data_IF_117948909717
#
_entry.id   IF_117948909717
#
_cell.length_a   1.000
_cell.length_b   1.000
_cell.length_c   1.000
_cell.angle_alpha   90.00
_cell.angle_beta   90.00
_cell.angle_gamma   90.00
#
_symmetry.space_group_name_H-M   'P 1'
#
loop_
_entity.id
_entity.type
_entity.pdbx_description
1 polymer ?
#
# COMPACT_ATOMS: atom_id res chain seq x y z
N UNK A 1 -8.76 3.80 8.77
CA UNK A 1 -10.00 3.00 9.44
C UNK A 1 -11.16 2.56 8.43
N UNK A 2 -11.76 1.22 8.79
CA UNK A 2 -12.81 0.63 8.15
C UNK A 2 -13.64 0.79 8.92
N UNK A 3 -15.15 1.04 8.95
CA UNK A 3 -16.66 0.71 9.27
C UNK A 3 -17.38 -0.11 8.54
N UNK A 4 -16.92 -1.66 8.79
CA UNK A 4 -16.89 -2.71 7.98
C UNK A 4 -18.41 -3.25 8.14
N UNK A 5 -18.93 -2.97 9.02
CA UNK A 5 -20.82 -3.11 9.90
C UNK A 5 -21.26 -2.37 9.23
N UNK A 6 -20.84 -0.81 9.18
CA UNK A 6 -21.57 0.43 8.57
C UNK A 6 -22.01 -0.03 7.40
N UNK A 7 -20.82 -0.22 6.48
CA UNK A 7 -20.22 -0.40 5.24
C UNK A 7 -22.19 -1.99 4.60
N UNK A 8 -21.61 -2.93 5.30
CA UNK A 8 -22.81 -3.58 5.17
C UNK A 8 -24.13 -3.62 4.82
N UNK A 9 -24.24 -3.11 6.26
CA UNK A 9 -25.32 -2.34 6.53
C UNK A 9 -26.00 -1.27 5.18
N UNK A 10 -25.49 -0.81 4.40
CA UNK A 10 -25.93 -0.11 3.71
C UNK A 10 -26.77 -0.65 2.30
N UNK A 11 -27.82 0.02 2.08
CA UNK A 11 -29.19 -0.46 0.71
C UNK A 11 -28.53 -0.79 -0.09
N UNK A 12 -27.03 -0.61 -0.98
CA UNK A 12 -26.28 -0.96 -2.10
C UNK A 12 -25.98 -2.58 -1.25
N UNK A 13 -25.07 -2.63 -0.69
CA UNK A 13 -24.16 -3.49 0.45
C UNK A 13 -25.54 -4.85 0.43
N UNK A 14 -26.71 -4.39 0.81
CA UNK A 14 -27.77 -5.83 1.20
C UNK A 14 -28.75 -5.85 0.13
N UNK A 15 -28.73 -5.20 -1.13
CA UNK A 15 -29.41 -5.72 -2.30
C UNK A 15 -28.33 -6.43 -3.34
N UNK A 16 -26.63 -6.11 -2.56
CA UNK A 16 -25.68 -6.44 -3.66
C UNK A 16 -25.35 -7.60 -2.99
N UNK A 17 -25.69 -8.21 -1.58
CA UNK A 17 -25.34 -9.15 -1.16
C UNK A 17 -23.56 -9.52 -0.75
N UNK A 18 -22.77 -8.30 -0.20
CA UNK A 18 -21.75 -7.85 -0.09
C UNK A 18 -21.49 -8.24 1.44
N UNK A 19 -22.00 -9.22 2.49
CA UNK A 19 -21.67 -9.36 3.48
C UNK A 19 -21.58 -10.85 3.32
N UNK A 20 -22.49 -11.47 2.15
CA UNK A 20 -22.19 -12.86 2.09
C UNK A 20 -21.08 -13.55 1.01
N UNK A 21 -20.96 -12.45 0.22
CA UNK A 21 -19.51 -12.63 -0.78
C UNK A 21 -18.34 -12.27 -0.07
N UNK A 22 -18.30 -11.09 0.92
CA UNK A 22 -17.35 -11.09 1.99
C UNK A 22 -16.78 -12.89 2.51
N UNK A 23 -18.05 -13.32 3.09
CA UNK A 23 -17.62 -14.23 4.33
C UNK A 23 -17.18 -15.24 3.20
N UNK A 24 -18.00 -15.57 2.25
CA UNK A 24 -17.27 -16.35 0.94
C UNK A 24 -15.67 -16.16 0.75
N UNK A 25 -15.42 -15.12 0.44
CA UNK A 25 -14.01 -14.18 0.47
C UNK A 25 -13.34 -14.84 1.79
N UNK A 26 -13.37 -14.52 2.75
CA UNK A 26 -12.59 -14.84 3.85
C UNK A 26 -12.54 -15.94 4.05
N UNK A 27 -13.65 -17.05 3.76
CA UNK A 27 -13.68 -18.57 4.01
C UNK A 27 -12.72 -19.35 2.83
N UNK A 28 -12.31 -18.79 1.44
CA UNK A 28 -11.62 -18.45 0.93
C UNK A 28 -9.83 -18.48 0.99
N UNK A 29 -10.14 -17.51 1.86
CA UNK A 29 -8.79 -16.80 2.45
C UNK A 29 -8.32 -15.80 1.33
N UNK A 30 -9.42 -15.58 0.14
CA UNK A 30 -9.11 -14.55 -0.53
C UNK A 30 -9.34 -12.78 0.20
N UNK A 31 -10.17 -12.81 1.31
CA UNK A 31 -9.94 -11.57 2.36
C UNK A 31 -9.36 -11.81 3.60
N UNK A 32 -8.47 -10.97 3.82
CA UNK A 32 -7.69 -10.96 4.82
C UNK A 32 -8.65 -10.65 6.08
N UNK A 33 -9.59 -10.16 6.32
CA UNK A 33 -10.89 -9.20 6.97
C UNK A 33 -11.99 -10.38 7.45
N UNK A 34 -11.47 -10.88 8.45
CA UNK A 34 -12.67 -11.91 8.75
C UNK A 34 -14.04 -10.81 9.05
N UNK A 35 -15.01 -11.66 8.48
CA UNK A 35 -16.46 -11.07 8.50
C UNK A 35 -17.01 -10.65 9.84
N UNK A 36 -17.06 -11.25 10.54
CA UNK A 36 -17.70 -10.13 12.37
C UNK A 36 -16.74 -8.99 12.45
N UNK A 37 -15.76 -8.54 12.13
CA UNK A 37 -14.89 -7.27 12.50
C UNK A 37 -15.99 -6.15 12.07
N UNK A 38 -16.33 -5.51 13.15
CA UNK A 38 -17.25 -4.42 13.17
C UNK A 38 -16.47 -2.91 12.35
N UNK A 39 -15.00 -3.21 13.38
CA UNK A 39 -14.06 -2.01 12.68
C UNK A 39 -13.14 -2.29 12.90
N UNK A 40 -12.07 -2.25 11.35
CA UNK A 40 -10.48 -2.21 11.86
C UNK A 40 -9.83 -1.27 11.25
N UNK A 41 -8.99 -1.12 12.35
CA UNK A 41 -7.99 0.51 12.43
C UNK A 41 -7.15 -0.10 11.93
N UNK A 42 -6.21 0.45 11.26
CA UNK A 42 -4.58 0.34 10.53
C UNK A 42 -4.19 1.08 10.45
N UNK A 43 -2.92 1.02 11.14
CA UNK A 43 -1.80 1.98 10.61
C UNK A 43 -0.57 1.62 10.25
N UNK A 44 0.22 2.17 9.22
CA UNK A 44 1.64 1.93 8.50
C UNK A 44 2.55 2.92 8.69
N UNK A 45 3.89 2.20 8.85
CA UNK A 45 5.13 3.36 8.99
C UNK A 45 5.13 3.02 7.34
N UNK A 46 5.20 4.23 6.41
CA UNK A 46 5.40 4.05 5.51
C UNK A 46 6.33 5.35 5.19
N UNK A 47 7.43 4.76 4.36
CA UNK A 47 8.54 5.96 3.89
C UNK A 47 8.36 5.94 2.40
N UNK A 48 7.95 6.93 1.81
CA UNK A 48 7.80 7.05 0.09
C UNK A 48 9.18 6.87 -0.28
N UNK A 49 10.12 7.15 0.31
CA UNK A 49 11.81 7.08 0.03
C UNK A 49 12.28 5.74 -0.21
N UNK A 50 11.65 4.89 0.66
CA UNK A 50 12.36 3.21 0.99
C UNK A 50 11.10 2.30 0.32
N UNK A 51 11.32 1.72 -0.23
CA UNK A 51 9.68 0.75 -0.75
C UNK A 51 9.26 0.07 0.12
N UNK A 52 9.46 -0.37 0.73
CA UNK A 52 9.20 -1.02 2.33
C UNK A 52 8.51 -0.22 3.41
N UNK A 53 6.93 -0.33 3.19
CA UNK A 53 6.66 -0.25 4.76
C UNK A 53 7.57 -0.61 5.74
N UNK A 54 7.99 -0.24 6.48
CA UNK A 54 8.88 -0.21 7.91
C UNK A 54 8.25 -1.79 9.05
N UNK A 55 6.48 -1.14 9.05
CA UNK A 55 5.69 -2.23 9.61
C UNK A 55 4.14 -1.55 9.28
N UNK A 56 2.74 -2.43 9.48
CA UNK A 56 1.47 -2.54 9.38
C UNK A 56 0.99 -2.64 10.88
N UNK A 57 0.34 -2.41 11.11
CA UNK A 57 -0.22 -2.87 12.32
C UNK A 57 -1.83 -2.57 12.38
N UNK A 58 -2.56 -3.34 12.81
CA UNK A 58 -4.32 -3.52 13.01
C UNK A 58 -4.77 -3.72 14.00
N UNK A 59 -5.58 -3.45 14.63
CA UNK A 59 -6.27 -3.50 15.97
C UNK A 59 -7.69 -3.86 15.14
N UNK A 60 -8.49 -4.84 16.06
CA UNK A 60 -9.57 -5.51 15.28
C UNK A 60 -10.28 -6.36 16.94
N UNK A 61 -11.56 -5.49 16.39
CA UNK A 61 -12.36 -6.21 17.68
C UNK A 61 -12.51 -7.65 17.14
N UNK A 62 -12.44 -8.35 18.52
CA UNK A 62 -13.01 -9.95 18.55
C UNK A 62 -14.08 -10.19 19.56
N UNK A 63 -14.79 -11.35 19.40
CA UNK A 63 -15.64 -11.91 20.70
C UNK A 63 -14.74 -12.19 22.03
N UNK A 64 -15.47 -12.00 22.92
CA UNK A 64 -15.30 -12.24 24.21
C UNK A 64 -14.75 -13.57 24.47
N UNK A 65 -13.93 -14.34 24.89
CA UNK A 65 -13.31 -15.50 24.93
C UNK A 65 -12.45 -16.20 23.90
N UNK A 66 -12.09 -15.34 23.14
CA UNK A 66 -11.55 -15.69 21.32
C UNK A 66 -10.10 -16.16 22.04
N UNK A 67 -9.77 -17.87 21.35
CA UNK A 67 -7.96 -17.66 22.37
C UNK A 67 -7.14 -17.47 21.10
N UNK A 68 -5.62 -16.91 21.69
CA UNK A 68 -5.23 -16.51 20.47
C UNK A 68 -4.45 -17.67 19.38
N UNK A 69 -4.03 -18.46 20.13
CA UNK A 69 -4.20 -19.81 19.48
C UNK A 69 -4.71 -20.03 17.96
N UNK A 70 -6.14 -20.28 18.46
CA UNK A 70 -7.29 -20.31 17.29
C UNK A 70 -7.35 -18.83 16.07
N UNK A 71 -6.84 -17.74 16.91
CA UNK A 71 -6.73 -16.69 15.77
C UNK A 71 -5.44 -16.82 14.82
N UNK A 72 -3.93 -17.28 15.30
CA UNK A 72 -3.21 -17.76 14.93
C UNK A 72 -2.93 -18.58 13.78
N UNK A 73 -3.78 -19.44 13.95
CA UNK A 73 -3.81 -21.03 12.83
C UNK A 73 -3.18 -21.83 13.62
N UNK A 74 -2.56 -21.67 15.11
CA UNK A 74 -1.54 -23.46 15.79
C UNK A 74 -2.52 -23.22 17.01
N UNK A 75 -3.10 -24.01 16.92
CA UNK A 75 -3.96 -24.62 18.43
C UNK A 75 -3.04 -25.08 19.40
N UNK A 76 -1.92 -25.60 19.20
CA UNK A 76 -0.78 -26.63 19.98
C UNK A 76 0.34 -25.23 20.52
N UNK A 77 0.16 -24.00 19.84
CA UNK A 77 1.40 -23.07 20.20
C UNK A 77 0.88 -22.40 21.70
N UNK A 78 1.67 -22.26 22.52
CA UNK A 78 1.27 -21.57 23.50
C UNK A 78 1.78 -20.11 23.70
N UNK A 79 1.13 -19.04 23.81
CA UNK A 79 1.46 -17.80 23.89
C UNK A 79 2.37 -16.89 24.53
N UNK A 80 3.46 -16.59 24.43
CA UNK A 80 4.15 -16.13 24.95
C UNK A 80 3.92 -14.41 25.40
N UNK A 81 4.58 -14.07 26.15
CA UNK A 81 4.55 -12.16 26.96
C UNK A 81 5.33 -11.57 26.20
N UNK A 82 4.87 -10.73 24.98
CA UNK A 82 5.62 -9.43 24.89
C UNK A 82 5.21 -8.34 25.69
N UNK A 83 5.83 -7.48 26.49
CA UNK A 83 5.23 -6.36 27.19
C UNK A 83 4.32 -7.20 28.39
N UNK A 84 3.13 -6.85 28.33
CA UNK A 84 2.05 -7.25 29.04
C UNK A 84 1.31 -7.91 28.65
N UNK A 85 1.32 -7.77 27.24
CA UNK A 85 0.30 -8.69 26.03
C UNK A 85 0.72 -10.51 25.65
N UNK A 86 -0.17 -11.05 26.27
CA UNK A 86 0.02 -12.26 25.49
C UNK A 86 0.31 -12.20 23.88
N UNK A 87 1.08 -13.17 23.64
CA UNK A 87 1.82 -12.53 21.65
C UNK A 87 1.59 -13.93 21.24
N UNK A 88 1.33 -13.97 20.55
CA UNK A 88 1.61 -15.35 19.42
C UNK A 88 1.89 -15.21 17.86
N UNK A 89 3.38 -15.77 17.47
CA UNK A 89 3.32 -15.85 16.26
C UNK A 89 2.33 -16.55 15.06
N UNK A 90 1.70 -16.11 14.46
CA UNK A 90 0.95 -16.71 13.00
C UNK A 90 1.85 -16.60 11.75
N UNK A 91 0.90 -17.00 10.84
CA UNK A 91 1.27 -17.09 9.87
C UNK A 91 2.13 -15.79 9.13
N UNK A 92 3.03 -15.93 7.91
CA UNK A 92 3.17 -14.85 6.94
C UNK A 92 3.98 -13.63 7.86
N UNK A 93 4.82 -14.11 8.67
CA UNK A 93 5.80 -13.35 9.69
C UNK A 93 4.76 -12.09 10.13
N UNK A 94 3.54 -12.49 11.12
CA UNK A 94 2.56 -11.85 11.40
C UNK A 94 2.82 -12.19 13.08
N UNK A 95 2.71 -11.17 14.08
CA UNK A 95 2.29 -10.94 16.15
C UNK A 95 1.20 -10.61 15.82
N UNK A 96 0.56 -11.66 16.62
CA UNK A 96 -1.15 -11.67 17.19
C UNK A 96 -0.44 -11.30 18.54
N UNK A 97 -0.90 -10.18 19.14
CA UNK A 97 -1.23 -9.55 20.52
C UNK A 97 -2.31 -9.56 21.00
N UNK A 98 -3.06 -9.99 22.06
CA UNK A 98 -4.16 -9.75 23.03
C UNK A 98 -3.93 -8.77 23.96
N UNK A 99 -4.32 -7.84 23.12
CA UNK A 99 -4.29 -6.09 23.62
C UNK A 99 -5.20 -6.07 25.07
N UNK A 100 -6.14 -6.50 24.96
CA UNK A 100 -7.23 -6.62 26.27
C UNK A 100 -8.38 -7.48 25.75
N UNK A 101 -9.33 -7.79 26.60
CA UNK A 101 -10.45 -9.01 26.24
C UNK A 101 -11.64 -8.00 25.27
N UNK A 102 -10.97 -9.30 24.04
CA UNK A 102 -11.90 -8.72 22.67
C UNK A 102 -11.40 -7.56 21.92
N UNK A 103 -10.00 -7.57 22.28
CA UNK A 103 -9.19 -6.22 21.26
C UNK A 103 -7.64 -6.87 20.95
N UNK A 104 -7.78 -6.91 19.70
CA UNK A 104 -6.60 -8.22 19.02
C UNK A 104 -5.62 -6.85 18.33
N UNK A 105 -4.66 -7.18 18.12
CA UNK A 105 -3.35 -6.43 17.68
C UNK A 105 -2.84 -7.39 16.90
N UNK A 106 -2.68 -6.76 15.39
CA UNK A 106 -1.91 -7.57 14.11
C UNK A 106 -0.53 -6.81 13.98
N UNK A 107 0.63 -7.56 14.25
CA UNK A 107 1.82 -6.74 13.52
C UNK A 107 2.75 -7.46 12.15
N UNK A 108 2.77 -7.10 11.55
CA UNK A 108 3.46 -7.18 10.29
C UNK A 108 4.65 -5.82 9.55
N UNK A 109 5.75 -6.50 9.51
CA UNK A 109 6.97 -7.97 9.70
C UNK A 109 6.30 -8.62 11.44
N UNK A 110 6.74 -9.45 11.88
CA UNK A 110 6.55 -9.55 13.11
C UNK A 110 7.83 -10.17 13.72
N UNK A 111 8.32 -8.65 13.71
CA UNK A 111 9.62 -8.68 14.93
C UNK A 111 9.11 -8.42 16.67
N UNK A 112 9.35 -9.26 17.19
CA UNK A 112 9.49 -9.11 18.54
C UNK A 112 10.08 -8.00 18.99
N UNK A 113 11.11 -6.90 19.13
CA UNK A 113 11.28 -6.18 19.76
C UNK A 113 10.29 -4.90 19.40
N UNK A 114 9.57 -4.67 18.10
CA UNK A 114 9.02 -3.78 17.79
C UNK A 114 7.51 -4.21 18.35
N UNK A 115 6.86 -5.37 17.96
CA UNK A 115 5.71 -5.75 19.18
C UNK A 115 5.70 -5.76 20.27
N UNK A 116 6.89 -6.02 21.03
CA UNK A 116 6.87 -5.65 22.31
C UNK A 116 7.04 -4.43 22.80
N UNK A 117 7.55 -2.97 21.99
CA UNK A 117 7.38 -1.44 21.98
C UNK A 117 5.91 -1.24 21.78
N UNK A 118 5.11 -1.18 21.20
CA UNK A 118 3.99 -1.51 20.88
C UNK A 118 2.94 -1.73 22.16
N UNK A 119 2.63 -3.23 22.35
CA UNK A 119 2.54 -3.42 23.60
C UNK A 119 2.71 -2.73 25.08
N UNK A 120 4.18 -2.24 25.33
CA UNK A 120 4.26 -1.67 26.51
C UNK A 120 3.46 -0.48 25.99
N UNK A 121 3.61 0.34 25.39
CA UNK A 121 3.42 1.74 24.92
C UNK A 121 1.37 1.56 24.80
N UNK A 122 1.05 0.95 24.42
CA UNK A 122 -1.12 0.48 24.28
C UNK A 122 -0.60 0.08 25.88
N UNK A 123 0.20 -0.04 27.05
CA UNK A 123 -0.01 -0.37 28.37
C UNK A 123 -0.13 0.58 29.10
N UNK A 124 0.99 1.57 28.68
CA UNK A 124 1.13 2.60 29.53
C UNK A 124 0.24 3.65 29.46
N UNK A 125 0.01 4.61 31.06
CA UNK A 125 -1.18 5.09 31.65
C UNK A 125 -0.68 6.72 30.95
N UNK A 126 0.80 7.30 30.14
CA UNK A 126 1.28 8.19 28.97
C UNK A 126 0.11 8.02 28.02
N UNK A 127 -0.68 9.53 27.83
CA UNK A 127 -1.22 9.76 26.37
C UNK A 127 -0.29 9.25 25.47
N UNK A 128 -0.46 8.43 24.22
CA UNK A 128 0.59 8.24 23.56
C UNK A 128 0.43 9.42 22.36
N UNK A 129 1.61 10.13 22.13
CA UNK A 129 1.89 11.60 21.27
C UNK A 129 1.51 11.02 20.08
N UNK A 130 0.29 10.61 19.18
CA UNK A 130 -0.27 10.85 18.44
C UNK A 130 -0.56 12.20 17.74
N UNK A 131 -0.23 12.37 16.11
CA UNK A 131 -0.17 13.05 15.54
C UNK A 131 -1.35 13.71 15.57
N UNK A 132 -2.36 15.22 15.84
CA UNK A 132 -2.70 15.87 15.73
C UNK A 132 -3.89 15.50 14.36
N UNK A 133 -3.79 15.59 13.16
CA UNK A 133 -4.52 15.23 12.29
C UNK A 133 -4.72 14.13 12.04
N UNK A 134 -4.12 12.91 12.73
CA UNK A 134 -4.67 11.66 12.78
C UNK A 134 -5.78 11.33 13.42
N UNK A 135 -5.94 12.93 14.82
CA UNK A 135 -6.44 12.56 15.81
C UNK A 135 -7.96 13.45 15.07
N UNK A 136 -7.65 14.23 14.71
CA UNK A 136 -8.89 14.77 13.96
C UNK A 136 -9.48 14.12 13.03
N UNK A 137 -8.80 13.37 12.22
CA UNK A 137 -9.12 12.62 10.99
C UNK A 137 -9.78 10.85 11.93
N UNK A 138 -9.69 10.55 12.82
CA UNK A 138 -10.48 9.66 13.35
C UNK A 138 -11.17 9.79 14.17
N UNK A 139 -12.03 10.61 14.25
CA UNK A 139 -13.02 11.28 14.31
C UNK A 139 -14.67 11.28 13.51
N UNK A 140 -13.77 11.38 12.09
CA UNK A 140 -14.44 11.14 10.73
C UNK A 140 -15.41 10.16 10.50
N UNK A 141 -17.27 10.82 10.33
CA UNK A 141 -18.50 9.67 10.36
C UNK A 141 -18.11 8.66 9.40
N UNK A 142 -17.34 8.56 8.15
CA UNK A 142 -17.38 8.29 7.04
C UNK A 142 -16.80 6.86 7.34
N UNK A 143 -17.30 6.09 6.28
CA UNK A 143 -17.53 4.48 6.16
C UNK A 143 -16.01 3.89 6.33
N UNK A 144 -15.45 4.81 5.39
CA UNK A 144 -13.95 4.33 5.12
C UNK A 144 -13.04 5.72 5.43
N UNK A 145 -11.77 5.69 6.09
CA UNK A 145 -11.31 7.24 6.52
C UNK A 145 -9.32 6.73 6.40
N UNK A 146 -8.83 7.32 5.49
CA UNK A 146 -7.79 7.36 5.35
C UNK A 146 -6.42 8.49 5.51
N UNK A 147 -5.89 8.37 6.58
CA UNK A 147 -4.82 9.92 6.38
C UNK A 147 -3.49 9.53 6.59
N UNK A 148 -2.70 10.29 6.40
CA UNK A 148 -1.18 10.28 6.44
C UNK A 148 -0.84 11.66 6.67
N UNK A 149 -0.09 11.56 7.79
CA UNK A 149 0.90 12.76 8.41
C UNK A 149 1.75 13.30 7.73
N UNK A 150 2.14 14.35 7.00
CA UNK A 150 2.92 14.86 5.68
C UNK A 150 4.10 15.68 6.33
N UNK A 151 3.65 16.22 7.74
CA UNK A 151 4.48 17.37 8.37
C UNK A 151 6.21 16.66 8.45
N UNK A 152 6.68 18.13 7.57
CA UNK A 152 8.18 17.80 8.05
C UNK A 152 8.81 16.99 6.98
N UNK A 153 8.29 16.12 5.86
CA UNK A 153 8.07 14.53 5.22
C UNK A 153 9.12 15.38 3.59
N UNK A 154 8.58 16.35 3.38
CA UNK A 154 9.22 17.03 2.05
C UNK A 154 10.64 18.04 2.32
N UNK A 155 11.40 17.71 1.48
CA UNK A 155 12.99 17.77 1.50
C UNK A 155 12.82 19.03 0.23
N UNK A 156 12.82 20.55 0.88
CA UNK A 156 13.09 21.92 0.57
C UNK A 156 13.55 21.53 -1.15
N UNK A 157 14.92 20.51 -1.30
CA UNK A 157 15.60 21.00 -2.51
C UNK A 157 15.16 20.24 -3.84
N UNK A 158 14.21 19.00 -3.36
CA UNK A 158 13.32 18.02 -4.22
C UNK A 158 12.45 18.24 -4.65
N UNK A 159 11.55 19.07 -3.72
CA UNK A 159 10.37 20.34 -4.12
C UNK A 159 10.58 20.82 -5.36
N UNK A 160 11.88 21.80 -5.13
CA UNK A 160 12.16 22.77 -6.05
C UNK A 160 12.48 22.11 -7.37
N UNK A 161 14.00 21.28 -7.09
CA UNK A 161 13.91 20.29 -8.72
C UNK A 161 12.30 19.77 -9.23
N UNK A 162 11.59 19.42 -8.82
CA UNK A 162 10.32 18.19 -9.02
C UNK A 162 9.62 19.35 -10.01
N UNK A 163 9.59 20.28 -9.21
CA UNK A 163 8.31 21.67 -9.65
C UNK A 163 9.32 22.37 -11.10
N UNK A 164 10.72 22.39 -11.27
CA UNK A 164 11.54 23.16 -12.30
C UNK A 164 11.69 22.03 -13.36
N UNK A 165 11.30 20.59 -13.03
CA UNK A 165 11.47 19.76 -13.91
C UNK A 165 10.08 19.11 -14.68
N UNK A 166 9.10 20.59 -14.36
CA UNK A 166 7.53 19.90 -15.19
C UNK A 166 7.58 20.90 -15.75
N UNK A 167 7.22 20.80 -16.65
CA UNK A 167 6.67 21.31 -17.93
C UNK A 167 5.52 21.95 -18.14
N UNK A 168 4.96 21.34 -16.96
CA UNK A 168 3.24 21.29 -17.24
C UNK A 168 2.58 22.41 -15.91
N UNK A 169 3.70 22.15 -14.52
CA UNK A 169 3.56 23.01 -13.20
C UNK A 169 3.84 24.68 -13.90
N UNK A 170 3.62 25.60 -13.03
CA UNK A 170 3.56 26.82 -13.14
C UNK A 170 5.41 27.17 -13.23
N UNK A 171 4.99 28.04 -15.52
CA UNK A 171 6.08 28.18 -16.10
C UNK A 171 6.55 29.41 -15.04
N UNK A 172 5.97 29.99 -14.60
CA UNK A 172 6.72 31.66 -14.01
C UNK A 172 7.69 31.59 -12.57
N UNK A 173 9.21 31.62 -12.34
CA UNK A 173 9.69 31.49 -11.42
C UNK A 173 9.30 31.74 -10.09
N UNK A 174 8.51 33.07 -9.83
CA UNK A 174 7.72 33.00 -8.51
C UNK A 174 6.48 33.19 -7.74
N UNK A 175 5.85 32.09 -9.09
CA UNK A 175 4.78 31.50 -8.98
C UNK A 175 5.38 30.13 -8.28
N UNK A 176 6.14 29.12 -8.70
CA UNK A 176 7.07 28.20 -8.93
C UNK A 176 7.74 28.34 -6.99
N UNK A 177 8.09 29.36 -7.06
CA UNK A 177 8.64 29.64 -5.59
C UNK A 177 7.82 29.63 -4.57
N UNK A 178 6.48 30.18 -4.60
CA UNK A 178 4.97 30.47 -3.68
C UNK A 178 4.91 29.07 -3.75
N UNK A 179 4.75 28.07 -4.53
CA UNK A 179 4.06 27.22 -4.60
C UNK A 179 4.74 26.15 -3.56
N UNK A 180 6.54 25.74 -3.87
CA UNK A 180 6.87 25.38 -3.35
C UNK A 180 7.35 25.73 -1.90
N UNK A 181 7.63 26.27 -1.57
CA UNK A 181 6.86 27.02 0.12
C UNK A 181 5.92 26.88 0.75
N UNK A 182 4.34 26.81 -0.01
CA UNK A 182 3.08 25.76 0.56
C UNK A 182 3.09 24.92 0.51
N UNK A 183 4.20 23.74 -0.33
CA UNK A 183 4.30 22.30 -0.01
C UNK A 183 5.06 21.97 0.97
N UNK A 184 5.81 23.16 1.35
CA UNK A 184 6.54 22.41 2.43
C UNK A 184 6.00 22.96 3.95
N UNK A 185 4.64 22.92 3.92
CA UNK A 185 3.81 23.56 4.81
C UNK A 185 2.76 22.89 4.97
N UNK A 186 2.96 21.64 4.21
CA UNK A 186 1.42 20.31 4.20
C UNK A 186 1.87 19.57 5.44
N UNK A 187 0.32 20.13 6.61
CA UNK A 187 0.55 19.13 7.29
C UNK A 187 -0.05 17.57 7.45
N UNK A 188 -0.53 17.31 6.26
CA UNK A 188 -1.65 15.56 5.67
C UNK A 188 -2.15 16.26 4.76
N UNK A 189 -3.12 14.53 4.45
CA UNK A 189 -3.49 14.17 3.83
C UNK A 189 -4.54 13.59 4.18
N UNK A 190 -6.25 13.64 3.97
CA UNK A 190 -7.13 12.47 4.78
C UNK A 190 -7.81 12.16 3.39
N UNK A 191 -8.31 11.41 3.45
CA UNK A 191 -9.61 10.93 2.20
C UNK A 191 -10.91 9.58 3.05
N UNK A 192 -11.80 10.38 3.05
CA UNK A 192 -13.03 10.12 3.43
C UNK A 192 -13.81 9.53 2.26
N UNK A 193 -14.66 8.07 2.54
CA UNK A 193 -15.11 7.99 1.43
C UNK A 193 -16.78 7.31 2.56
N UNK A 194 -17.72 7.59 1.59
CA UNK A 194 -19.25 7.16 2.24
C UNK A 194 -19.73 6.14 1.03
N UNK A 195 -20.07 5.19 1.65
CA UNK A 195 -20.72 4.37 0.71
C UNK A 195 -21.99 4.34 1.09
N UNK A 196 -22.87 4.32 0.05
CA UNK A 196 -24.52 4.73 -0.03
C UNK A 196 -25.24 4.15 -1.60
N UNK A 197 -25.81 4.90 -2.08
CA UNK A 197 -26.13 4.66 -4.10
C UNK A 197 -25.17 4.42 -4.78
N UNK A 198 -23.95 5.88 -4.59
CA UNK A 198 -22.88 5.55 -4.78
C UNK A 198 -21.78 5.90 -4.04
N UNK A 199 -20.12 5.66 -4.42
CA UNK A 199 -19.60 5.58 -3.39
C UNK A 199 -18.74 7.09 -3.88
N UNK A 200 -19.07 7.62 -2.58
CA UNK A 200 -18.47 9.31 -2.34
C UNK A 200 -17.27 9.78 -1.83
N UNK A 201 -16.22 9.72 -2.44
CA UNK A 201 -15.06 10.47 -1.78
C UNK A 201 -14.48 11.42 -1.62
N UNK A 202 -13.87 12.15 -0.56
CA UNK A 202 -13.35 13.75 -0.51
C UNK A 202 -12.04 13.43 0.25
N UNK A 203 -11.07 13.82 -0.67
CA UNK A 203 -9.87 14.55 -0.27
C UNK A 203 -9.60 15.48 0.26
N UNK A 204 -8.99 15.64 0.99
CA UNK A 204 -8.70 16.77 2.14
C UNK A 204 -6.60 17.03 2.45
N UNK A 205 -6.04 17.93 1.43
CA UNK A 205 -4.77 18.33 2.20
C UNK A 205 -5.04 19.43 2.75
N UNK A 206 -4.24 19.24 3.99
CA UNK A 206 -3.97 20.51 5.22
C UNK A 206 -2.88 21.20 4.94
N UNK A 207 -2.54 22.16 5.06
CA UNK A 207 -1.64 23.30 5.19
C UNK A 207 -1.87 24.02 6.31
N UNK A 208 -0.31 23.93 6.76
CA UNK A 208 -0.35 25.08 7.79
C UNK A 208 -0.38 26.92 7.70
N UNK A 209 -0.24 26.96 6.27
CA UNK A 209 -0.22 28.81 6.20
C UNK A 209 -1.44 28.72 5.10
N UNK A 210 -2.27 30.11 4.65
CA UNK A 210 -3.03 29.85 3.53
C UNK A 210 -2.83 29.48 1.85
N UNK A 211 -3.39 29.07 1.59
CA UNK A 211 -3.22 28.65 0.08
C UNK A 211 -3.00 29.90 -0.48
N UNK A 212 -2.90 29.62 -1.86
CA UNK A 212 -3.07 30.55 -3.17
C UNK A 212 -4.38 29.99 -3.37
N UNK A 213 -5.31 30.74 -4.15
CA UNK A 213 -6.31 30.63 -4.70
C UNK A 213 -5.72 30.43 -6.26
N UNK A 214 -5.37 29.47 -6.69
CA UNK A 214 -5.06 28.58 -7.70
C UNK A 214 -5.05 27.08 -7.54
N UNK A 215 -6.25 26.80 -7.58
CA UNK A 215 -6.57 25.18 -7.11
C UNK A 215 -6.59 24.56 -8.51
N UNK A 216 -6.52 24.93 -9.58
CA UNK A 216 -6.31 24.42 -11.04
C UNK A 216 -5.08 23.68 -10.95
N UNK A 217 -3.57 24.36 -10.24
CA UNK A 217 -2.21 24.21 -10.04
C UNK A 217 -1.76 23.09 -9.21
N UNK A 218 -2.63 23.27 -7.90
CA UNK A 218 -2.56 22.26 -6.74
C UNK A 218 -2.97 21.08 -7.16
N UNK A 219 -4.14 21.35 -8.62
CA UNK A 219 -5.25 19.64 -8.50
C UNK A 219 -4.05 19.41 -9.65
N UNK A 220 -3.11 19.85 -10.25
CA UNK A 220 -2.04 19.16 -11.35
C UNK A 220 -1.08 18.35 -10.30
N UNK A 221 -0.78 19.15 -9.61
CA UNK A 221 0.43 18.66 -9.01
C UNK A 221 0.24 17.71 -7.83
N UNK A 222 -1.08 17.45 -7.42
CA UNK A 222 -1.83 16.36 -6.56
C UNK A 222 -1.94 14.87 -7.90
N UNK A 223 -2.58 15.57 -8.97
CA UNK A 223 -2.50 13.94 -9.96
C UNK A 223 -1.47 13.70 -10.40
N UNK A 224 -0.37 14.79 -10.78
CA UNK A 224 1.03 14.32 -11.31
C UNK A 224 1.16 13.21 -9.75
N UNK A 225 1.37 13.90 -8.91
CA UNK A 225 1.96 12.76 -7.43
C UNK A 225 1.33 11.62 -7.32
N UNK A 226 -0.23 11.34 -7.66
CA UNK A 226 -0.63 10.01 -7.29
C UNK A 226 -0.21 9.19 -8.62
N UNK A 227 -0.35 9.68 -9.99
CA UNK A 227 0.52 8.98 -11.24
C UNK A 227 1.99 8.69 -10.65
N UNK A 228 2.72 9.47 -10.06
CA UNK A 228 4.47 9.38 -10.26
C UNK A 228 4.05 8.29 -8.99
N UNK A 229 2.81 7.89 -8.09
CA UNK A 229 3.01 6.98 -7.02
C UNK A 229 2.37 5.34 -7.91
N UNK A 230 1.91 5.67 -8.99
CA UNK A 230 1.03 4.63 -9.45
C UNK A 230 0.04 4.42 -9.20
N UNK A 231 -0.92 5.73 -8.52
CA UNK A 231 -2.15 5.62 -7.79
C UNK A 231 -2.63 6.58 -8.71
N UNK A 232 -3.01 6.76 -10.34
CA UNK A 232 -3.73 7.85 -10.54
C UNK A 232 -4.93 7.50 -10.68
N UNK A 233 -6.36 8.14 -10.49
CA UNK A 233 -7.78 7.67 -10.78
C UNK A 233 -8.38 8.37 -11.06
N UNK A 234 -8.71 7.60 -12.37
CA UNK A 234 -9.54 8.52 -13.62
C UNK A 234 -10.01 9.62 -13.07
N UNK A 235 -11.34 9.15 -11.89
CA UNK A 235 -12.01 10.21 -11.96
C UNK A 235 -11.62 11.44 -10.61
N UNK A 236 -10.20 11.44 -10.10
CA UNK A 236 -9.57 12.47 -9.59
C UNK A 236 -8.97 13.93 -10.80
N UNK A 237 -8.54 13.05 -12.04
CA UNK A 237 -8.78 14.38 -13.08
C UNK A 237 -9.86 14.83 -13.24
N UNK A 238 -11.20 14.56 -13.28
CA UNK A 238 -12.12 15.64 -13.71
C UNK A 238 -12.65 15.81 -12.59
N UNK A 239 -12.35 15.91 -11.25
CA UNK A 239 -12.86 16.47 -10.50
C UNK A 239 -12.79 18.66 -9.84
N UNK A 240 -13.61 18.64 -9.60
CA UNK A 240 -13.44 19.88 -9.38
C UNK A 240 -12.50 20.52 -7.88
N UNK A 241 -11.69 20.86 -7.96
CA UNK A 241 -10.52 21.30 -6.90
C UNK A 241 -11.44 22.64 -6.27
N UNK A 242 -11.64 22.65 -4.78
CA UNK A 242 -11.82 23.98 -4.32
C UNK A 242 -10.47 23.93 -3.03
N UNK A 243 -9.84 25.39 -3.00
CA UNK A 243 -9.01 26.00 -2.21
C UNK A 243 -9.97 26.65 -0.97
N UNK A 244 -9.95 26.10 0.17
CA UNK A 244 -10.46 27.25 1.17
C UNK A 244 -9.57 27.48 2.50
N UNK A 245 -9.37 28.61 2.40
CA UNK A 245 -8.02 29.14 3.31
C UNK A 245 -6.86 28.47 3.57
N UNK A 246 -6.86 27.17 4.29
CA UNK A 246 -5.76 26.34 4.37
C UNK A 246 -5.85 24.89 3.92
N UNK A 247 -7.08 24.68 3.03
CA UNK A 247 -6.94 23.46 2.64
C UNK A 247 -7.33 23.16 1.42
N UNK A 248 -7.30 22.47 0.56
CA UNK A 248 -6.89 21.72 -0.92
C UNK A 248 -8.06 20.74 -0.69
N UNK A 249 -9.23 20.69 -1.55
CA UNK A 249 -10.11 20.02 -1.16
C UNK A 249 -10.73 19.25 -2.82
N UNK A 250 -10.66 17.62 -2.85
CA UNK A 250 -11.54 17.49 -4.08
C UNK A 250 -12.73 16.81 -3.67
N UNK A 251 -13.78 16.58 -4.22
CA UNK A 251 -14.66 15.75 -4.19
C UNK A 251 -15.33 15.02 -5.57
N UNK A 252 -15.49 13.15 -5.42
CA UNK A 252 -15.80 12.90 -6.53
C UNK A 252 -16.30 11.84 -6.53
N UNK A 253 -17.48 11.06 -6.79
CA UNK A 253 -17.76 9.64 -6.67
C UNK A 253 -16.59 8.78 -7.46
N UNK A 254 -16.69 7.41 -6.97
CA UNK A 254 -15.57 6.20 -7.23
C UNK A 254 -16.43 5.30 -7.84
N UNK A 255 -15.43 4.87 -8.94
CA UNK A 255 -16.26 3.39 -8.94
C UNK A 255 -15.43 2.77 -7.98
N UNK A 256 -16.13 1.33 -8.39
CA UNK A 256 -15.57 0.37 -7.26
C UNK A 256 -13.92 -0.27 -8.04
N UNK A 257 -13.42 -0.16 -9.08
CA UNK A 257 -11.94 -0.72 -9.29
C UNK A 257 -11.37 0.58 -8.67
N UNK A 258 -11.82 2.05 -8.95
CA UNK A 258 -10.52 3.46 -8.04
C UNK A 258 -10.36 2.78 -6.40
N UNK A 259 -11.69 2.55 -6.23
CA UNK A 259 -11.94 2.25 -4.49
C UNK A 259 -10.90 1.18 -4.14
N UNK A 260 -10.81 -0.23 -5.14
CA UNK A 260 -10.17 -1.07 -4.67
C UNK A 260 -8.63 -0.77 -4.97
N UNK A 261 -8.43 -0.15 -6.01
CA UNK A 261 -6.87 0.65 -6.12
C UNK A 261 -6.48 1.15 -4.86
N UNK A 262 -7.27 2.19 -4.10
CA UNK A 262 -7.05 2.87 -3.47
C UNK A 262 -6.68 1.79 -2.41
N UNK A 263 -7.56 1.01 -1.71
CA UNK A 263 -7.44 -0.13 -0.63
C UNK A 263 -6.24 -0.48 -0.73
N UNK A 264 -5.80 -0.81 -1.92
CA UNK A 264 -4.60 -1.72 -1.96
C UNK A 264 -3.31 -1.44 -1.47
N UNK A 265 -3.08 0.06 -1.38
CA UNK A 265 -2.05 0.74 -0.77
C UNK A 265 -1.61 0.34 0.66
N UNK A 266 -2.57 -0.41 1.35
CA UNK A 266 -2.60 -0.42 2.43
C UNK A 266 -2.92 -2.33 2.43
N UNK A 267 -1.60 -2.62 2.91
CA UNK A 267 -1.96 -4.20 3.36
C UNK A 267 -1.83 -4.36 4.28
N UNK A 268 -3.13 -5.27 4.87
CA UNK A 268 -3.29 -5.26 5.81
C UNK A 268 -2.20 -6.85 6.08
N UNK A 269 -2.16 -6.78 7.50
CA UNK A 269 -1.27 -7.82 7.85
C UNK A 269 -2.27 -9.15 7.91
N UNK A 270 -1.41 -10.35 7.55
CA UNK A 270 -1.90 -11.36 7.19
C UNK A 270 -3.74 -12.02 8.42
N UNK A 271 -4.60 -12.84 7.54
CA UNK A 271 -5.61 -12.79 8.21
C UNK A 271 -5.71 -13.67 9.37
N UNK A 272 -6.49 -13.12 10.39
CA UNK A 272 -6.59 -14.64 11.16
C UNK A 272 -7.93 -15.58 10.76
N UNK A 273 -7.31 -16.67 11.13
CA UNK A 273 -8.49 -17.95 10.31
C UNK A 273 -10.03 -17.69 11.11
N UNK A 274 -10.71 -18.09 10.40
CA UNK A 274 -11.62 -18.74 10.72
C UNK A 274 -12.10 -19.47 11.98
N UNK A 275 -13.00 -18.63 12.68
CA UNK A 275 -13.38 -18.93 13.89
C UNK A 275 -14.33 -20.30 13.88
N UNK A 276 -13.89 -21.20 14.42
CA UNK A 276 -15.28 -22.18 14.24
C UNK A 276 -16.23 -21.67 15.27
N UNK A 277 -17.63 -21.45 14.92
CA UNK A 277 -17.94 -21.47 15.72
C UNK A 277 -18.33 -22.39 16.72
N UNK A 278 -18.66 -21.65 18.11
CA UNK A 278 -18.30 -22.44 19.40
C UNK A 278 -19.40 -22.95 19.35
N UNK A 279 -19.39 -24.24 19.76
CA UNK A 279 -20.30 -25.08 19.82
C UNK A 279 -21.10 -24.68 21.49
N UNK A 280 -22.20 -24.65 20.82
CA UNK A 280 -23.58 -24.38 22.12
C UNK A 280 -22.88 -25.45 23.03
N UNK A 281 -22.69 -24.95 24.70
CA UNK A 281 -22.37 -25.87 25.83
C UNK A 281 -23.86 -26.82 25.63
N UNK A 282 -23.84 -27.79 26.00
CA UNK A 282 -24.91 -28.89 25.82
C UNK A 282 -25.67 -28.45 27.36
N UNK A 283 -26.70 -27.68 26.82
CA UNK A 283 -28.16 -27.08 27.94
C UNK A 283 -29.16 -28.03 27.55
N UNK A 284 -29.36 -29.08 28.50
CA UNK A 284 -30.63 -30.24 28.41
C UNK A 284 -31.60 -29.67 27.98
N UNK A 285 -32.64 -30.76 26.74
CA UNK A 285 -33.95 -31.31 26.78
C UNK A 285 -34.75 -29.86 26.29
N UNK A 286 -34.91 -30.26 24.96
CA UNK A 286 -36.28 -29.97 24.32
C UNK A 286 -37.24 -29.31 24.17
N UNK A 287 -37.20 -28.23 22.92
CA UNK A 287 -38.76 -27.86 22.53
C UNK A 287 -38.06 -28.03 20.82
N UNK A 288 -38.94 -28.82 20.34
CA UNK A 288 -39.34 -29.35 19.10
C UNK A 288 -39.91 -28.00 18.15
N UNK A 289 -39.11 -27.45 17.02
CA UNK A 289 -39.62 -26.11 16.09
C UNK A 289 -38.37 -26.70 15.04
N UNK A 290 -39.25 -26.81 13.64
CA UNK A 290 -38.46 -27.45 12.50
C UNK A 290 -37.02 -26.55 12.03
N UNK A 291 -36.33 -27.68 11.71
CA UNK A 291 -34.68 -26.40 11.27
C UNK A 291 -35.07 -26.12 10.41
N UNK A 292 -34.83 -24.99 10.75
CA UNK A 292 -34.04 -23.55 9.71
C UNK A 292 -32.46 -24.38 9.32
N UNK A 293 -32.70 -24.79 7.96
CA UNK A 293 -31.87 -25.67 7.36
C UNK A 293 -30.08 -25.18 7.79
N UNK A 294 -29.75 -25.52 8.48
CA UNK A 294 -28.25 -25.46 8.81
C UNK A 294 -27.75 -25.33 7.58
N UNK A 295 -26.97 -23.88 6.91
CA UNK A 295 -26.38 -23.74 6.18
C UNK A 295 -24.91 -24.99 6.41
N UNK A 296 -24.63 -25.81 6.62
CA UNK A 296 -23.11 -26.22 6.43
C UNK A 296 -22.22 -25.38 5.70
N UNK A 297 -21.14 -24.96 6.12
CA UNK A 297 -20.60 -24.31 5.42
C UNK A 297 -19.54 -24.73 4.22
N UNK A 298 -19.74 -24.15 3.05
CA UNK A 298 -19.08 -24.76 1.69
C UNK A 298 -17.94 -24.55 2.11
N UNK A 299 -16.85 -25.39 2.09
CA UNK A 299 -15.61 -26.08 1.82
C UNK A 299 -15.29 -24.99 1.33
N UNK A 300 -14.53 -24.25 0.87
CA UNK A 300 -14.28 -23.35 -0.74
C UNK A 300 -13.50 -24.51 -1.15
N UNK A 301 -13.82 -24.71 -2.40
CA UNK A 301 -13.25 -25.80 -3.29
C UNK A 301 -11.88 -25.13 -3.70
N UNK A 302 -10.97 -25.80 -3.74
CA UNK A 302 -9.63 -24.97 -4.36
C UNK A 302 -9.65 -24.52 -6.14
N UNK A 303 -10.63 -24.71 -6.68
CA UNK A 303 -11.31 -23.77 -7.92
C UNK A 303 -11.28 -22.95 -7.17
N UNK A 304 -12.10 -22.61 -6.48
CA UNK A 304 -13.16 -21.24 -6.36
C UNK A 304 -11.37 -20.14 -5.52
N UNK A 305 -10.81 -20.57 -4.80
CA UNK A 305 -9.34 -19.86 -4.21
C UNK A 305 -8.47 -19.41 -5.40
N UNK A 306 -8.04 -20.57 -6.71
CA UNK A 306 -7.51 -20.69 -7.75
C UNK A 306 -7.96 -19.10 -8.93
N UNK A 307 -9.35 -19.34 -9.04
CA UNK A 307 -9.88 -18.48 -9.60
C UNK A 307 -9.76 -16.95 -9.72
N UNK A 308 -9.56 -16.79 -7.96
CA UNK A 308 -9.96 -15.16 -7.53
C UNK A 308 -8.37 -14.76 -7.61
N UNK A 309 -7.25 -16.06 -7.29
CA UNK A 309 -6.09 -15.72 -7.17
C UNK A 309 -5.58 -15.12 -8.65
N UNK A 310 -5.72 -15.97 -9.64
CA UNK A 310 -5.83 -15.51 -11.15
C UNK A 310 -6.48 -13.91 -11.65
N UNK A 311 -7.69 -14.42 -11.39
CA UNK A 311 -7.99 -12.73 -11.75
C UNK A 311 -7.47 -11.48 -10.99
N UNK A 312 -7.05 -11.44 -9.52
CA UNK A 312 -6.44 -10.45 -8.85
C UNK A 312 -4.87 -10.53 -9.71
N UNK A 313 -4.11 -10.87 -9.97
CA UNK A 313 -3.12 -11.40 -10.74
C UNK A 313 -3.22 -10.59 -12.27
N UNK A 314 -4.20 -10.78 -13.20
CA UNK A 314 -4.62 -10.44 -13.84
C UNK A 314 -4.87 -9.17 -14.26
N UNK A 315 -5.96 -8.47 -13.42
CA UNK A 315 -5.86 -7.56 -12.65
C UNK A 315 -5.07 -6.25 -12.36
N UNK A 316 -4.19 -6.68 -11.84
CA UNK A 316 -2.76 -6.06 -11.55
C UNK A 316 -1.90 -5.91 -12.67
N UNK A 317 -1.88 -6.63 -13.57
CA UNK A 317 -1.34 -6.87 -14.92
C UNK A 317 -2.11 -5.67 -16.10
N UNK A 318 -3.31 -5.77 -16.00
CA UNK A 318 -3.77 -4.86 -17.09
C UNK A 318 -4.24 -3.49 -16.40
N UNK A 319 -4.05 -3.34 -15.21
CA UNK A 319 -3.79 -1.67 -14.58
C UNK A 319 -2.91 -1.34 -14.82
N UNK A 320 -1.54 -2.13 -14.82
CA UNK A 320 -0.09 -1.82 -15.00
C UNK A 320 0.25 -1.54 -16.57
N UNK A 321 -0.46 -2.05 -17.40
CA UNK A 321 -0.38 -2.00 -18.87
C UNK A 321 -1.02 -0.22 -18.99
N UNK A 322 -2.59 -0.43 -18.55
CA UNK A 322 -2.92 0.89 -18.68
C UNK A 322 -2.13 2.46 -18.12
N UNK A 323 -1.47 2.11 -17.05
CA UNK A 323 -0.42 3.05 -16.10
C UNK A 323 0.32 2.86 -17.49
N UNK A 324 0.77 2.15 -18.09
CA UNK A 324 2.44 2.47 -18.95
C UNK A 324 2.12 3.04 -19.94
N UNK A 325 1.07 3.04 -20.79
CA UNK A 325 0.52 3.52 -22.05
C UNK A 325 0.21 5.16 -22.04
N UNK A 326 -0.02 5.38 -20.52
CA UNK A 326 -0.11 7.12 -20.37
C UNK A 326 1.20 7.54 -19.58
N UNK A 327 2.33 6.73 -19.57
CA UNK A 327 3.71 7.25 -18.92
C UNK A 327 4.28 7.88 -19.95
N UNK A 328 4.81 9.30 -19.78
CA UNK A 328 5.61 10.09 -20.83
C UNK A 328 7.25 10.15 -20.17
N UNK A 329 7.42 9.09 -18.61
CA UNK A 329 8.67 9.37 -18.26
C UNK A 329 8.99 7.98 -17.49
N UNK A 330 10.35 7.54 -18.54
CA UNK A 330 10.96 6.14 -18.05
C UNK A 330 11.33 5.56 -16.69
N UNK A 331 11.46 6.78 -15.57
CA UNK A 331 12.08 6.76 -14.22
C UNK A 331 10.39 6.86 -13.12
N UNK A 332 9.17 7.31 -14.37
CA UNK A 332 8.18 6.78 -13.47
C UNK A 332 7.38 5.25 -13.59
N UNK A 333 7.59 4.87 -15.14
CA UNK A 333 7.59 3.43 -14.73
C UNK A 333 8.20 2.38 -14.53
N UNK A 334 9.35 2.40 -13.67
CA UNK A 334 10.22 1.66 -12.69
C UNK A 334 9.27 1.03 -11.62
N UNK A 335 9.20 2.28 -10.57
CA UNK A 335 8.57 2.67 -9.58
C UNK A 335 7.48 1.76 -9.56
N UNK A 336 6.65 2.18 -10.71
CA UNK A 336 5.00 1.32 -10.59
C UNK A 336 5.78 -0.60 -11.24
N UNK A 337 6.06 -0.80 -12.08
CA UNK A 337 6.72 -2.26 -12.26
C UNK A 337 7.00 -3.23 -10.43
N UNK A 338 7.85 -2.14 -9.92
CA UNK A 338 8.00 -3.06 -8.80
C UNK A 338 6.95 -2.64 -7.71
N UNK A 339 6.29 -1.94 -7.56
CA UNK A 339 4.74 -2.25 -6.95
C UNK A 339 4.28 -2.77 -6.91
N UNK A 340 3.99 -3.12 -8.21
CA UNK A 340 2.84 -4.34 -8.69
C UNK A 340 3.28 -5.64 -8.43
N UNK A 341 4.56 -5.90 -8.82
CA UNK A 341 4.99 -7.11 -8.48
C UNK A 341 5.05 -7.33 -7.12
N UNK A 342 5.10 -6.37 -6.19
CA UNK A 342 4.82 -6.21 -4.60
C UNK A 342 3.33 -7.53 -4.43
N UNK A 343 2.52 -6.27 -4.98
CA UNK A 343 1.00 -6.29 -5.12
C UNK A 343 0.84 -8.13 -5.49
N UNK A 344 1.23 -8.76 -6.01
CA UNK A 344 1.37 -10.48 -7.28
C UNK A 344 2.09 -10.91 -5.72
N UNK A 345 3.12 -11.12 -5.07
CA UNK A 345 3.72 -11.28 -4.10
C UNK A 345 3.10 -11.76 -2.83
N UNK A 346 1.79 -10.55 -2.65
CA UNK A 346 1.54 -10.44 -1.88
C UNK A 346 -0.04 -10.97 -1.31
N UNK A 347 -0.30 -11.89 -2.94
CA UNK A 347 -1.89 -11.83 -2.63
C UNK A 347 -2.08 -13.05 -2.13
N UNK A 348 -2.87 -13.87 -1.50
CA UNK A 348 -3.29 -15.05 -1.03
C UNK A 348 -3.07 -15.91 -1.57
N UNK A 349 -2.19 -17.36 -1.50
CA UNK A 349 -1.63 -18.77 -1.98
C UNK A 349 -2.40 -19.71 -1.04
N UNK A 350 -3.39 -19.16 -0.38
CA UNK A 350 -3.98 -20.59 0.80
C UNK A 350 -5.40 -21.56 -0.19
N UNK A 351 -5.37 -22.64 -0.61
CA UNK A 351 -6.24 -23.43 -1.40
C UNK A 351 -5.93 -23.10 -2.79
N UNK A 352 -4.85 -22.11 -3.46
CA UNK A 352 -4.41 -21.88 -4.71
C UNK A 352 -4.14 -22.79 -4.94
N UNK A 353 -3.78 -23.55 -6.94
CA UNK A 353 -3.57 -24.38 -7.54
C UNK A 353 -1.75 -24.10 -7.35
N UNK A 354 -0.77 -24.74 -7.20
CA UNK A 354 0.35 -24.19 -7.21
C UNK A 354 0.94 -23.78 -8.60
N UNK A 355 0.39 -24.08 -9.41
CA UNK A 355 0.95 -23.62 -11.14
C UNK A 355 0.30 -22.31 -11.35
N UNK A 356 -0.55 -21.68 -10.66
CA UNK A 356 -1.40 -20.40 -10.15
C UNK A 356 -0.15 -19.57 -9.20
N UNK A 357 0.42 -20.25 -8.72
CA UNK A 357 1.43 -19.67 -7.63
C UNK A 357 2.69 -19.45 -8.13
N UNK A 358 2.92 -20.34 -9.33
CA UNK A 358 4.46 -20.41 -9.94
C UNK A 358 4.05 -19.60 -10.66
N UNK A 359 2.84 -19.03 -11.49
CA UNK A 359 2.52 -18.25 -12.72
C UNK A 359 2.85 -16.48 -11.49
N UNK A 360 2.49 -16.65 -10.59
CA UNK A 360 2.30 -15.11 -10.08
C UNK A 360 3.60 -14.74 -9.79
N UNK A 361 4.57 -15.77 -8.98
CA UNK A 361 5.51 -15.46 -8.89
C UNK A 361 6.60 -14.63 -10.17
N UNK A 362 6.48 -16.10 -10.88
CA UNK A 362 7.10 -15.68 -12.49
C UNK A 362 6.76 -13.89 -12.84
N UNK A 363 5.28 -14.08 -13.04
CA UNK A 363 5.39 -12.55 -13.27
C UNK A 363 5.79 -10.82 -12.30
N UNK A 364 5.87 -11.62 -10.95
CA UNK A 364 6.71 -10.75 -10.23
C UNK A 364 7.98 -10.27 -10.39
N UNK A 365 8.45 -11.50 -10.64
CA UNK A 365 9.97 -11.69 -11.44
C UNK A 365 10.08 -11.13 -12.26
N UNK A 366 9.16 -10.92 -13.34
CA UNK A 366 9.69 -10.42 -14.68
C UNK A 366 9.34 -8.98 -14.52
N UNK A 367 8.19 -8.56 -13.68
CA UNK A 367 7.93 -7.09 -13.45
C UNK A 367 8.80 -6.27 -12.71
N UNK A 368 9.47 -7.03 -11.70
CA UNK A 368 10.85 -6.57 -11.17
C UNK A 368 12.73 -6.16 -11.81
N UNK A 369 12.63 -7.14 -13.09
CA UNK A 369 13.55 -7.19 -14.17
C UNK A 369 13.05 -5.82 -15.41
N UNK A 370 11.75 -5.23 -15.36
CA UNK A 370 11.09 -4.29 -15.99
C UNK A 370 11.64 -3.37 -15.03
N UNK A 371 11.19 -2.95 -14.08
CA UNK A 371 11.71 -2.35 -13.12
C UNK A 371 12.95 -1.75 -13.42
N UNK A 372 14.06 -3.08 -12.98
CA UNK A 372 15.98 -3.37 -12.84
C UNK A 372 16.03 -2.32 -14.01
N UNK A 373 15.99 -2.33 -15.44
CA UNK A 373 15.52 -1.76 -16.41
C UNK A 373 15.79 -0.55 -17.30
N UNK A 374 14.56 -0.25 -16.24
CA UNK A 374 14.00 1.29 -16.39
C UNK A 374 15.04 2.19 -15.15
N UNK A 375 15.77 1.83 -14.47
CA UNK A 375 16.68 1.95 -13.44
C UNK A 375 18.45 2.26 -14.13
N UNK A 376 18.28 1.77 -15.62
CA UNK A 376 19.60 1.67 -16.60
C UNK A 376 20.37 0.14 -15.76
N UNK A 377 19.53 -0.27 -15.04
CA UNK A 377 20.25 -1.96 -14.33
C UNK A 377 20.31 -2.33 -16.39
N UNK A 378 21.32 -3.39 -16.97
CA UNK A 378 21.07 -4.29 -17.73
C UNK A 378 20.03 -5.46 -17.36
N UNK A 379 19.25 -5.75 -18.39
CA UNK A 379 18.23 -7.18 -18.37
C UNK A 379 19.35 -7.99 -18.55
N UNK A 380 19.80 -8.52 -17.47
CA UNK A 380 20.50 -9.87 -17.64
C UNK A 380 19.40 -10.82 -17.34
N UNK A 381 18.52 -11.77 -17.83
CA UNK A 381 18.09 -12.65 -17.08
C UNK A 381 18.20 -13.71 -16.28
N UNK A 382 19.78 -13.77 -16.20
CA UNK A 382 20.95 -14.92 -16.08
C UNK A 382 22.07 -14.52 -15.25
N UNK A 383 22.18 -13.16 -15.16
CA UNK A 383 23.87 -13.01 -14.45
C UNK A 383 23.90 -11.77 -13.55
N UNK A 384 24.26 -11.79 -12.13
CA UNK A 384 24.91 -10.91 -11.60
C UNK A 384 26.57 -10.33 -11.89
N UNK A 385 26.25 -9.40 -11.28
CA UNK A 385 27.79 -8.49 -10.86
C UNK A 385 28.19 -7.63 -12.07
N UNK A 386 28.54 -6.28 -11.76
CA UNK A 386 29.82 -5.62 -11.45
C UNK A 386 29.31 -3.91 -10.44
N UNK A 387 30.36 -3.94 -9.41
CA UNK A 387 30.35 -2.79 -9.01
C UNK A 387 29.70 -1.34 -9.39
N UNK A 388 29.50 -0.32 -8.53
CA UNK A 388 30.14 0.72 -8.08
C UNK A 388 30.73 1.28 -7.14
N UNK A 389 31.44 1.94 -7.12
CA UNK A 389 33.12 2.42 -6.32
C UNK A 389 32.18 3.75 -6.41
N UNK A 390 31.82 4.27 -4.92
CA UNK A 390 31.94 5.71 -5.04
C UNK A 390 33.20 6.44 -4.11
N UNK A 391 33.98 7.10 -4.61
CA UNK A 391 34.85 8.09 -4.01
C UNK A 391 34.66 9.13 -3.43
N UNK A 392 35.10 9.19 -2.54
CA UNK A 392 34.29 10.65 -1.77
C UNK A 392 35.84 11.18 -1.14
N UNK A 393 36.13 12.81 -1.74
CA UNK A 393 37.57 12.98 -1.35
C UNK A 393 36.93 14.41 -0.75
N UNK A 394 37.29 14.63 0.58
CA UNK A 394 37.39 15.73 1.84
C UNK A 394 38.39 16.34 1.88
N UNK A 395 38.10 17.66 1.49
CA UNK A 395 39.69 18.21 2.32
C UNK A 395 39.89 19.26 3.40
N UNK A 396 40.12 18.77 4.61
CA UNK A 396 39.73 19.52 5.85
C UNK A 396 40.30 20.83 5.81
N UNK A 397 39.39 22.11 6.38
CA UNK A 397 40.21 22.64 6.51
C UNK A 397 41.73 23.47 7.22
N UNK A 398 42.49 24.24 6.88
CA UNK A 398 44.06 24.44 7.03
C UNK A 398 44.43 25.85 7.70
N UNK A 399 45.65 25.42 8.33
CA UNK A 399 45.63 26.79 8.78
C UNK A 399 47.64 26.83 8.56
N UNK A 400 48.29 28.13 7.55
CA UNK A 400 49.68 27.79 7.77
C UNK A 400 50.50 28.91 8.17
N UNK A 401 51.20 29.04 9.08
CA UNK A 401 51.85 30.38 9.20
C UNK A 401 53.41 30.24 8.54
N UNK A 402 53.45 31.29 7.76
CA UNK A 402 55.20 31.32 6.92
C UNK A 402 56.04 32.11 7.74
N UNK A 403 57.51 32.10 7.70
CA UNK A 403 58.45 32.53 8.37
C UNK A 403 58.25 33.80 8.66
N UNK A 404 58.07 34.53 8.05
CA UNK A 404 58.02 36.47 7.90
C UNK A 404 56.75 36.55 8.84
N UNK A 405 55.76 35.76 9.40
CA UNK A 405 54.96 36.37 10.63
C UNK A 405 53.70 36.06 9.86
N UNK A 406 53.10 35.90 8.30
CA UNK A 406 51.87 36.08 7.98
C UNK A 406 51.16 34.97 7.83
N UNK A 407 49.29 35.31 8.45
CA UNK A 407 48.79 33.88 8.68
C UNK A 407 47.87 33.74 7.23
N UNK A 408 48.17 32.27 6.85
CA UNK A 408 46.59 32.10 5.56
C UNK A 408 45.97 31.43 6.04
N UNK A 409 44.63 30.74 5.63
CA UNK A 409 43.68 30.24 6.05
C UNK A 409 42.58 30.08 4.45
N UNK A 410 42.74 28.74 4.62
CA UNK A 410 41.47 28.39 3.59
C UNK A 410 40.39 27.85 4.08
N UNK A 411 39.61 28.23 3.76
CA UNK A 411 37.90 27.96 4.07
C UNK A 411 37.47 25.94 3.26
N UNK A 412 36.93 24.99 4.22
CA UNK A 412 36.86 24.01 3.70
C UNK A 412 35.51 24.37 2.49
N UNK A 413 36.05 23.91 0.99
CA UNK A 413 34.77 24.10 0.51
C UNK A 413 34.45 22.42 -0.24
N UNK A 414 33.11 22.40 -0.86
CA UNK A 414 32.82 21.35 -1.63
C UNK A 414 32.69 21.59 -2.91
N UNK A 415 33.77 20.94 -3.65
CA UNK A 415 33.69 20.72 -5.07
C UNK A 415 33.03 19.93 -6.08
N UNK A 416 31.75 20.21 -6.49
CA UNK A 416 30.93 19.06 -7.28
C UNK A 416 30.55 19.37 -8.42
N UNK A 417 32.09 18.58 -9.10
CA UNK A 417 32.02 18.36 -10.77
C UNK A 417 31.11 17.37 -10.46
N UNK A 418 29.82 17.55 -11.06
CA UNK A 418 28.69 16.68 -11.55
C UNK A 418 28.51 16.25 -13.02
N UNK A 419 29.17 15.11 -13.31
CA UNK A 419 29.18 14.31 -14.30
C UNK A 419 27.53 14.04 -14.63
N UNK A 420 26.68 14.27 -13.92
CA UNK A 420 25.23 13.97 -13.86
C UNK A 420 24.56 14.37 -15.11
N UNK A 421 25.02 15.13 -16.24
CA UNK A 421 24.48 15.34 -17.59
C UNK A 421 24.82 13.80 -18.67
N UNK A 422 25.97 14.02 -18.41
CA UNK A 422 26.80 12.64 -19.45
C UNK A 422 26.50 11.15 -18.50
N UNK A 423 26.09 11.25 -17.08
CA UNK A 423 25.59 9.60 -16.42
C UNK A 423 23.79 9.75 -16.50
N UNK A 424 22.95 11.10 -16.66
CA UNK A 424 21.82 11.02 -17.28
C UNK A 424 21.57 10.85 -18.99
N UNK A 425 22.38 10.80 -19.70
CA UNK A 425 22.37 10.90 -21.21
C UNK A 425 22.81 9.03 -21.11
N UNK A 426 24.06 8.90 -20.90
CA UNK A 426 23.88 7.19 -20.58
C UNK A 426 23.29 6.34 -20.02
N UNK A 427 22.47 6.98 -19.02
CA UNK A 427 21.76 6.65 -18.51
C UNK A 427 20.06 5.86 -19.36
N UNK A 428 19.91 7.33 -19.72
CA UNK A 428 18.66 7.48 -21.56
C UNK A 428 19.15 7.09 -21.75
N UNK A 429 20.40 6.52 -22.85
CA UNK A 429 20.55 5.25 -23.60
C UNK A 429 20.67 4.16 -23.35
N UNK A 430 21.55 3.62 -22.09
CA UNK A 430 21.00 2.28 -21.78
C UNK A 430 19.74 1.97 -21.78
N UNK A 431 18.54 2.92 -21.34
CA UNK A 431 17.07 2.71 -21.13
C UNK A 431 16.26 2.89 -22.72
N UNK A 432 16.77 3.47 -22.95
CA UNK A 432 16.33 3.18 -24.40
C UNK A 432 16.95 1.85 -25.50
N UNK A 433 18.04 1.71 -25.23
CA UNK A 433 18.98 0.46 -26.03
C UNK A 433 17.78 -0.90 -25.07
N UNK A 434 17.16 -1.06 -24.11
CA UNK A 434 16.19 -2.02 -23.25
C UNK A 434 14.92 -2.06 -23.72
N UNK A 435 14.75 -0.78 -24.54
CA UNK A 435 13.25 -1.41 -25.05
C UNK A 435 12.51 -2.25 -25.69
N UNK A 436 13.43 -2.66 -26.43
CA UNK A 436 13.21 -3.89 -27.23
C UNK A 436 12.88 -5.28 -26.00
N UNK A 437 13.92 -5.40 -24.88
CA UNK A 437 14.32 -6.41 -24.08
C UNK A 437 12.35 -6.49 -23.49
N UNK A 438 12.30 -5.23 -22.85
CA UNK A 438 11.05 -4.91 -22.01
C UNK A 438 9.71 -5.20 -23.04
N UNK A 439 9.83 -5.20 -23.96
CA UNK A 439 8.70 -5.44 -24.74
C UNK A 439 8.75 -7.24 -25.57
N UNK A 440 10.00 -7.87 -25.24
CA UNK A 440 9.86 -9.18 -24.91
C UNK A 440 9.78 -9.84 -23.48
N UNK A 441 9.70 -9.30 -22.70
CA UNK A 441 9.29 -9.37 -21.10
C UNK A 441 8.15 -9.90 -21.38
N UNK A 442 7.45 -8.48 -21.21
CA UNK A 442 5.52 -7.94 -21.82
C UNK A 442 5.65 -9.09 -22.21
N UNK A 443 5.67 -9.97 -23.84
CA UNK A 443 5.42 -10.74 -24.51
C UNK A 443 5.30 -12.04 -23.53
N UNK A 444 6.48 -12.81 -22.81
CA UNK A 444 6.29 -13.46 -21.83
C UNK A 444 5.08 -13.64 -20.76
N UNK A 445 5.27 -12.65 -20.36
CA UNK A 445 3.54 -12.00 -19.33
C UNK A 445 2.91 -12.60 -20.19
N UNK A 446 1.98 -12.23 -21.59
CA UNK A 446 1.07 -12.28 -21.75
C UNK A 446 0.98 -13.69 -22.48
N UNK A 447 1.84 -14.75 -23.35
CA UNK A 447 2.16 -15.78 -23.47
C UNK A 447 1.72 -16.70 -22.25
N UNK A 448 2.41 -16.53 -20.93
CA UNK A 448 2.13 -17.26 -19.82
C UNK A 448 1.03 -17.10 -19.32
N UNK A 449 0.66 -15.87 -19.32
CA UNK A 449 -1.12 -15.71 -18.81
C UNK A 449 -2.01 -16.98 -19.82
N UNK A 450 -2.18 -16.47 -21.05
CA UNK A 450 -2.73 -17.37 -22.15
C UNK A 450 -2.56 -18.96 -21.53
N UNK A 451 -0.82 -18.87 -21.61
CA UNK A 451 -0.80 -20.98 -21.29
C UNK A 451 -1.72 -21.11 -19.84
N UNK A 452 -1.49 -20.08 -18.90
CA UNK A 452 -1.42 -20.42 -17.49
C UNK A 452 -3.65 -20.44 -17.53
N UNK A 453 -4.00 -20.01 -18.42
CA UNK A 453 -5.22 -19.69 -18.24
C UNK A 453 -6.11 -21.31 -19.42
N UNK A 454 -5.52 -21.40 -20.38
CA UNK A 454 -5.67 -22.83 -20.64
C UNK A 454 -5.49 -23.88 -20.03
N UNK A 455 -4.33 -24.29 -19.15
CA UNK A 455 -4.26 -24.85 -18.09
C UNK A 455 -4.99 -25.15 -17.32
N UNK A 456 -5.72 -23.79 -16.49
CA UNK A 456 -6.82 -24.44 -15.49
C UNK A 456 -7.96 -24.45 -16.45
N UNK A 457 -8.42 -23.75 -17.61
CA UNK A 457 -9.45 -24.32 -18.47
C UNK A 457 -9.62 -25.86 -18.03
N UNK A 458 -8.26 -26.70 -18.54
CA UNK A 458 -7.96 -28.01 -19.07
C UNK A 458 -8.95 -28.97 -17.29
N UNK A 459 -7.94 -28.25 -16.75
CA UNK A 459 -8.20 -28.42 -14.95
C UNK A 459 -9.19 -28.60 -14.03
N UNK A 460 -10.28 -27.59 -13.97
CA UNK A 460 -11.13 -26.62 -13.57
C UNK A 460 -12.55 -26.37 -14.46
N UNK A 461 -12.42 -26.77 -15.84
CA UNK A 461 -13.52 -26.48 -16.47
C UNK A 461 -13.38 -25.57 -17.35
N UNK A 462 -14.20 -25.49 -19.19
CA UNK A 462 -14.23 -24.52 -19.94
C UNK A 462 -14.73 -23.54 -19.76
N UNK A 463 -15.91 -23.15 -18.23
CA UNK A 463 -16.26 -21.77 -17.78
C UNK A 463 -14.91 -21.05 -16.43
N UNK A 464 -13.53 -21.71 -16.70
CA UNK A 464 -12.90 -21.01 -15.76
C UNK A 464 -12.06 -19.64 -16.71
N UNK A 465 -11.28 -19.15 -16.00
CA UNK A 465 -12.46 -18.07 -14.73
C UNK A 465 -13.34 -17.72 -14.86
N UNK A 466 -14.78 -17.88 -15.96
CA UNK A 466 -15.29 -17.06 -16.26
C UNK A 466 -15.83 -15.93 -16.21
N UNK A 467 -16.95 -15.67 -15.89
CA UNK A 467 -16.97 -13.91 -15.94
C UNK A 467 -17.58 -13.62 -14.64
#
# INVERSE_FOLDING_TARGET
ILRIQEILQTDRAVREQWGDRQSERFLSGASSIPPWIEVLVMGALVRPAVPEAAWSAALMQVPAGTELATLAGDSDASPEYLGRSPALRGARDALFLDVRPGLLGVMAPGYRQDAGRWSRQMSSRADPEISPILLEVAQRPEHIVLAMDLQDMLDPTRVRSRLEADDTLAREPSTRIRIATQLLRIRGIEMAITVGETIDSTVTISFNDDLMRQPAVFHKIFNSVLADMGLGIDEFDTAEPVIDGKTFTIRTPLAEESLRRILSIIVPPPPARPLAEAEPEPAAEAVQTPPKAARSAPLVTPREASRQYLLAVNHIIDDLKAANARAKTYARTATWHDNFARKIVNLSTIGVDQELIAYGTSVAGKLRAIAASLRGQEIDVSAQQSNLTYSYHSHPAWWSFNVWGGVDWGYGGYEVESNLQQVRQRQAEVVAAGAKDRLGVWQQIDDERARVETAMRQRYGDDFPGK
#
